data_IF_906329932669
#
_entry.id   IF_906329932669
#
_cell.length_a   1.000
_cell.length_b   1.000
_cell.length_c   1.000
_cell.angle_alpha   90.00
_cell.angle_beta   90.00
_cell.angle_gamma   90.00
#
_symmetry.space_group_name_H-M   'P 1'
#
loop_
_entity.id
_entity.type
_entity.pdbx_description
1 polymer ?
#
# COMPACT_ATOMS: atom_id res chain seq x y z
N UNK A 1 -47.41 -0.99 32.25
CA UNK A 1 -46.88 0.18 31.46
C UNK A 1 -45.96 0.11 30.99
N UNK A 2 -45.82 -0.66 29.58
CA UNK A 2 -47.58 -0.54 28.69
C UNK A 2 -47.24 0.84 27.86
N UNK A 3 -46.90 0.52 26.59
CA UNK A 3 -46.58 1.90 25.28
C UNK A 3 -45.65 1.84 24.85
N UNK A 4 -45.33 1.21 23.48
CA UNK A 4 -45.99 1.41 22.46
C UNK A 4 -46.03 2.71 21.89
N UNK A 5 -45.38 2.99 21.07
CA UNK A 5 -45.41 3.60 19.45
C UNK A 5 -44.44 4.32 18.97
N UNK A 6 -43.76 3.77 17.84
CA UNK A 6 -43.49 4.67 16.71
C UNK A 6 -42.94 3.99 15.52
N UNK A 7 -43.49 3.15 14.48
CA UNK A 7 -43.20 2.46 13.64
C UNK A 7 -44.75 3.01 12.63
N UNK A 8 -44.15 4.33 11.90
CA UNK A 8 -44.86 4.31 10.66
C UNK A 8 -44.21 5.64 9.70
N UNK A 9 -43.32 5.59 8.88
CA UNK A 9 -43.12 6.42 7.88
C UNK A 9 -41.96 6.05 6.80
N UNK A 10 -42.35 5.77 6.04
CA UNK A 10 -42.01 4.99 4.53
C UNK A 10 -42.28 3.25 4.49
N UNK A 11 -43.84 3.68 4.39
CA UNK A 11 -44.36 2.79 3.00
C UNK A 11 -44.71 3.23 1.93
N UNK A 12 -44.81 4.25 1.07
CA UNK A 12 -45.32 4.49 -0.17
C UNK A 12 -44.19 4.59 -1.55
N UNK A 13 -43.24 3.60 -1.95
CA UNK A 13 -43.08 4.07 -3.16
C UNK A 13 -43.33 2.53 -3.67
N UNK A 14 -43.83 1.11 -3.84
CA UNK A 14 -43.60 0.25 -4.41
C UNK A 14 -45.10 -0.13 -5.06
N UNK A 15 -45.03 0.66 -6.03
CA UNK A 15 -46.24 0.47 -7.24
C UNK A 15 -46.14 0.89 -8.79
N UNK A 16 -44.84 1.35 -8.96
CA UNK A 16 -44.65 1.89 -10.39
C UNK A 16 -43.70 1.01 -11.53
N UNK A 17 -42.88 0.11 -11.42
CA UNK A 17 -42.10 -0.54 -11.84
C UNK A 17 -42.33 -1.86 -12.93
N UNK A 18 -43.78 -1.83 -12.64
CA UNK A 18 -44.38 -3.23 -13.24
C UNK A 18 -44.91 -3.55 -14.82
N UNK A 19 -44.96 -1.81 -15.80
CA UNK A 19 -45.40 -1.83 -16.73
C UNK A 19 -44.01 -1.96 -17.92
N UNK A 20 -43.01 -2.16 -17.28
CA UNK A 20 -41.60 -1.25 -18.37
C UNK A 20 -40.99 -2.76 -18.56
N UNK A 21 -41.43 -3.88 -18.82
CA UNK A 21 -40.81 -5.48 -18.75
C UNK A 21 -41.65 -5.71 -20.34
N UNK A 22 -42.01 -5.61 -21.37
CA UNK A 22 -41.78 -6.17 -22.71
C UNK A 22 -41.12 -5.97 -24.54
N UNK A 23 -39.99 -5.15 -23.36
CA UNK A 23 -39.43 -5.14 -24.58
C UNK A 23 -37.87 -5.74 -25.18
N UNK A 24 -37.78 -6.76 -24.15
CA UNK A 24 -36.28 -7.13 -24.51
C UNK A 24 -35.94 -8.67 -24.92
N UNK A 25 -37.22 -9.48 -25.23
CA UNK A 25 -37.14 -10.75 -25.66
C UNK A 25 -36.72 -10.60 -27.38
N UNK A 26 -37.01 -9.54 -28.02
CA UNK A 26 -36.63 -10.10 -29.44
C UNK A 26 -34.97 -9.59 -29.61
N UNK A 27 -34.53 -8.47 -29.19
CA UNK A 27 -32.90 -8.33 -29.15
C UNK A 27 -32.14 -9.69 -28.69
N UNK A 28 -32.75 -10.01 -27.54
CA UNK A 28 -31.96 -11.47 -27.39
C UNK A 28 -31.99 -13.01 -27.88
N UNK A 29 -32.53 -12.85 -29.11
CA UNK A 29 -33.41 -13.44 -30.53
C UNK A 29 -32.28 -13.09 -31.06
N UNK A 30 -32.71 -12.00 -31.43
CA UNK A 30 -31.40 -11.42 -32.91
C UNK A 30 -29.97 -11.40 -32.69
N UNK A 31 -29.85 -11.43 -30.60
CA UNK A 31 -28.35 -11.76 -30.72
C UNK A 31 -27.75 -13.17 -30.70
N UNK A 32 -28.67 -14.11 -29.99
CA UNK A 32 -28.37 -15.54 -30.34
C UNK A 32 -28.11 -15.95 -31.95
N UNK A 33 -28.98 -15.53 -32.82
CA UNK A 33 -28.68 -15.65 -34.27
C UNK A 33 -27.77 -15.48 -34.64
N UNK A 34 -27.67 -14.53 -34.69
CA UNK A 34 -25.94 -13.64 -34.76
C UNK A 34 -24.92 -14.32 -34.18
N UNK A 35 -24.89 -14.39 -33.21
CA UNK A 35 -23.97 -15.97 -32.87
C UNK A 35 -23.90 -17.13 -33.26
N UNK A 36 -24.77 -17.64 -33.47
CA UNK A 36 -25.10 -18.84 -34.15
C UNK A 36 -24.54 -18.83 -35.61
N UNK A 37 -25.14 -18.02 -36.57
CA UNK A 37 -24.42 -17.21 -37.93
C UNK A 37 -23.04 -17.20 -37.71
N UNK A 38 -22.41 -16.64 -36.73
CA UNK A 38 -21.14 -16.56 -36.81
C UNK A 38 -20.11 -17.72 -36.21
N UNK A 39 -20.50 -18.60 -35.40
CA UNK A 39 -19.94 -20.35 -35.58
C UNK A 39 -20.68 -20.65 -36.63
N UNK A 40 -21.44 -20.99 -37.28
CA UNK A 40 -21.43 -21.87 -38.44
C UNK A 40 -20.60 -20.96 -39.79
N UNK A 41 -20.24 -19.86 -40.10
CA UNK A 41 -19.32 -19.52 -41.05
C UNK A 41 -17.77 -19.58 -40.39
N UNK A 42 -17.37 -19.63 -38.99
CA UNK A 42 -16.31 -19.85 -38.45
C UNK A 42 -16.08 -21.61 -39.21
N UNK A 43 -16.97 -22.40 -38.81
CA UNK A 43 -16.85 -23.98 -39.34
C UNK A 43 -16.77 -24.00 -40.75
N UNK A 44 -17.18 -23.34 -41.16
CA UNK A 44 -16.73 -23.77 -42.75
C UNK A 44 -15.48 -23.23 -43.02
N UNK A 45 -15.16 -21.77 -42.52
CA UNK A 45 -13.95 -21.17 -42.72
C UNK A 45 -12.48 -22.51 -42.11
N UNK A 46 -12.78 -22.50 -40.91
CA UNK A 46 -12.27 -23.64 -40.09
C UNK A 46 -11.88 -25.49 -40.61
N UNK A 47 -13.13 -25.54 -41.56
CA UNK A 47 -12.94 -26.70 -42.30
C UNK A 47 -11.85 -26.51 -43.43
N UNK A 48 -12.30 -25.42 -44.02
CA UNK A 48 -11.33 -24.83 -45.21
C UNK A 48 -9.49 -25.03 -45.06
N UNK A 49 -9.44 -24.33 -44.29
CA UNK A 49 -8.45 -24.28 -43.62
C UNK A 49 -7.82 -25.71 -42.98
N UNK A 50 -8.41 -26.48 -42.13
CA UNK A 50 -8.07 -27.63 -42.44
C UNK A 50 -7.67 -28.51 -42.74
N UNK A 51 -8.92 -28.29 -44.36
CA UNK A 51 -8.32 -29.56 -45.56
C UNK A 51 -7.25 -29.10 -46.14
N UNK A 52 -7.09 -27.36 -46.16
CA UNK A 52 -5.48 -27.07 -46.68
C UNK A 52 -4.44 -27.64 -46.12
N UNK A 53 -4.49 -27.81 -44.98
CA UNK A 53 -3.36 -28.23 -44.27
C UNK A 53 -3.34 -29.55 -44.68
N UNK A 54 -4.40 -30.10 -44.13
CA UNK A 54 -4.53 -31.62 -44.20
C UNK A 54 -4.18 -32.11 -45.92
N UNK A 55 -4.15 -31.75 -46.87
CA UNK A 55 -3.78 -31.39 -47.86
C UNK A 55 -2.27 -31.15 -48.10
N UNK A 56 -1.31 -30.31 -47.35
CA UNK A 56 -0.29 -29.74 -47.43
C UNK A 56 0.34 -30.89 -46.12
N UNK A 57 -0.25 -31.62 -45.53
CA UNK A 57 0.08 -32.68 -44.75
C UNK A 57 0.31 -33.80 -45.38
N UNK A 58 -0.69 -34.11 -46.10
CA UNK A 58 -0.59 -35.92 -46.68
C UNK A 58 0.72 -35.65 -48.08
N UNK A 59 1.01 -34.47 -48.51
CA UNK A 59 1.80 -34.26 -49.48
C UNK A 59 3.11 -34.18 -49.27
N UNK A 60 3.63 -34.35 -47.48
CA UNK A 60 4.87 -34.53 -47.19
C UNK A 60 4.93 -35.24 -46.09
N UNK A 61 4.22 -36.11 -46.09
CA UNK A 61 4.75 -37.76 -45.38
C UNK A 61 6.05 -38.42 -45.24
N UNK A 62 6.76 -38.22 -46.33
CA UNK A 62 8.27 -38.82 -45.98
C UNK A 62 9.30 -37.87 -45.63
N UNK A 63 8.84 -36.74 -45.53
CA UNK A 63 10.06 -36.03 -44.98
C UNK A 63 9.91 -35.00 -43.84
N UNK A 64 8.73 -34.98 -42.85
CA UNK A 64 8.53 -34.60 -41.58
C UNK A 64 9.54 -34.88 -40.28
N UNK A 65 9.73 -36.13 -40.52
CA UNK A 65 10.25 -37.06 -39.34
C UNK A 65 12.15 -36.22 -39.02
N UNK A 66 12.25 -35.75 -40.58
CA UNK A 66 13.96 -35.15 -40.90
C UNK A 66 13.85 -33.75 -40.67
N UNK A 67 12.66 -33.18 -40.89
CA UNK A 67 12.29 -31.71 -40.87
C UNK A 67 12.43 -31.18 -39.63
N UNK A 68 11.40 -31.71 -38.73
CA UNK A 68 10.98 -31.52 -37.18
C UNK A 68 12.54 -31.95 -36.33
N UNK A 69 13.35 -32.95 -36.29
CA UNK A 69 14.40 -33.17 -36.43
C UNK A 69 15.70 -31.85 -36.57
N UNK A 70 15.37 -31.43 -37.77
CA UNK A 70 16.19 -29.94 -37.98
C UNK A 70 15.91 -28.72 -37.16
N UNK A 71 14.70 -28.42 -36.99
CA UNK A 71 14.06 -27.27 -36.61
C UNK A 71 14.12 -26.86 -34.91
N UNK A 72 14.34 -28.60 -34.39
CA UNK A 72 14.86 -28.21 -32.95
C UNK A 72 16.03 -27.15 -32.56
N UNK A 73 17.11 -27.25 -33.27
CA UNK A 73 17.71 -25.86 -33.46
C UNK A 73 17.32 -24.17 -33.26
N UNK A 74 16.22 -24.08 -33.52
CA UNK A 74 15.93 -22.74 -33.42
C UNK A 74 14.27 -23.07 -32.54
N UNK A 75 14.01 -22.08 -31.50
CA UNK A 75 12.83 -22.04 -30.63
C UNK A 75 11.37 -22.38 -31.29
N UNK A 76 10.97 -23.12 -30.79
CA UNK A 76 9.33 -23.49 -31.38
C UNK A 76 8.13 -22.14 -31.15
N UNK A 77 7.80 -21.85 -31.87
CA UNK A 77 6.88 -20.48 -31.60
C UNK A 77 5.09 -21.04 -30.67
N UNK A 78 5.21 -19.78 -29.60
CA UNK A 78 3.95 -20.31 -28.91
C UNK A 78 2.65 -21.01 -29.90
N UNK A 79 2.44 -20.25 -30.86
CA UNK A 79 1.59 -21.38 -31.93
C UNK A 79 2.01 -22.19 -32.60
N UNK A 80 2.93 -22.76 -32.79
CA UNK A 80 3.37 -24.11 -33.46
C UNK A 80 3.18 -24.65 -32.57
N UNK A 81 3.36 -24.48 -30.96
CA UNK A 81 3.53 -25.45 -29.65
C UNK A 81 1.98 -25.86 -29.55
N UNK A 82 1.01 -24.63 -29.91
CA UNK A 82 -0.19 -24.76 -29.14
C UNK A 82 -0.79 -25.59 -30.62
N UNK A 83 -0.50 -25.70 -31.56
CA UNK A 83 -1.17 -26.51 -32.78
C UNK A 83 -0.24 -27.89 -32.67
N UNK A 84 1.17 -28.12 -32.22
CA UNK A 84 1.44 -29.33 -32.06
C UNK A 84 0.02 -29.94 -30.50
N UNK A 85 -0.31 -29.57 -29.97
CA UNK A 85 -1.36 -29.98 -28.83
C UNK A 85 -2.24 -30.27 -29.37
N UNK A 86 -3.09 -29.25 -30.16
CA UNK A 86 -4.15 -29.83 -31.13
C UNK A 86 -4.25 -30.88 -31.65
N UNK A 87 -2.85 -31.33 -32.66
CA UNK A 87 -3.24 -32.61 -33.39
C UNK A 87 -2.50 -34.01 -32.56
N UNK A 88 -2.56 -33.61 -31.27
CA UNK A 88 -1.94 -34.43 -30.32
C UNK A 88 -3.87 -35.02 -29.57
N UNK A 89 -4.21 -34.15 -29.37
CA UNK A 89 -5.55 -34.14 -28.65
C UNK A 89 -7.07 -34.71 -29.42
N UNK A 90 -7.40 -35.66 -29.88
CA UNK A 90 -8.46 -36.35 -30.39
C UNK A 90 -9.55 -35.74 -30.39
N UNK A 91 -10.63 -35.51 -31.46
CA UNK A 91 -11.93 -35.21 -31.47
C UNK A 91 -12.92 -35.39 -29.90
N UNK A 92 -12.76 -36.24 -29.29
CA UNK A 92 -13.60 -37.19 -28.34
C UNK A 92 -13.08 -36.62 -27.11
N UNK A 93 -11.72 -36.23 -26.42
CA UNK A 93 -10.76 -36.22 -25.53
C UNK A 93 -11.42 -35.04 -25.08
N UNK A 94 -11.87 -35.04 -23.54
CA UNK A 94 -11.94 -33.67 -22.67
C UNK A 94 -10.71 -33.30 -22.72
N UNK A 95 -9.97 -32.12 -22.69
CA UNK A 95 -9.18 -31.52 -22.18
C UNK A 95 -9.40 -31.19 -20.72
N UNK A 96 -8.24 -32.11 -20.10
CA UNK A 96 -8.35 -31.45 -18.19
C UNK A 96 -6.77 -31.28 -17.82
N UNK A 97 -6.51 -30.94 -16.78
CA UNK A 97 -4.97 -30.14 -16.64
C UNK A 97 -4.41 -31.61 -16.39
N UNK A 98 -4.86 -32.64 -16.52
CA UNK A 98 -3.87 -34.05 -16.64
C UNK A 98 -3.33 -33.98 -18.02
N UNK A 99 -4.17 -34.19 -19.09
CA UNK A 99 -3.47 -34.05 -20.29
C UNK A 99 -2.60 -32.77 -21.00
N UNK A 100 -2.91 -31.83 -19.70
CA UNK A 100 -2.36 -30.08 -20.10
C UNK A 100 -1.26 -30.27 -19.69
N UNK A 101 -0.85 -30.38 -18.07
CA UNK A 101 0.26 -30.10 -17.61
C UNK A 101 1.26 -31.64 -17.04
N UNK A 102 0.89 -32.58 -17.58
CA UNK A 102 1.38 -33.48 -17.36
C UNK A 102 1.96 -34.32 -19.01
N UNK A 103 0.38 -34.62 -19.57
CA UNK A 103 1.03 -35.51 -20.64
C UNK A 103 1.78 -34.78 -22.09
N UNK A 104 1.10 -33.31 -22.07
CA UNK A 104 2.51 -32.67 -22.76
C UNK A 104 3.62 -32.72 -22.48
N UNK A 105 4.29 -32.83 -21.52
CA UNK A 105 5.59 -32.69 -20.96
C UNK A 105 6.27 -34.40 -21.48
N UNK A 106 5.48 -35.19 -21.64
CA UNK A 106 6.14 -36.55 -21.87
C UNK A 106 6.00 -37.03 -23.35
N UNK A 107 5.13 -36.07 -23.49
CA UNK A 107 5.28 -36.56 -25.70
C UNK A 107 5.45 -35.66 -26.82
N UNK A 108 5.80 -34.65 -25.76
CA UNK A 108 6.49 -33.43 -26.71
C UNK A 108 7.98 -33.48 -26.83
N UNK A 109 8.53 -33.36 -28.01
CA UNK A 109 10.14 -32.66 -28.41
C UNK A 109 10.72 -32.15 -27.15
N UNK A 110 11.11 -32.23 -25.89
CA UNK A 110 12.12 -31.61 -25.11
C UNK A 110 12.09 -30.26 -25.16
N UNK A 111 10.14 -29.83 -24.66
CA UNK A 111 10.47 -28.39 -24.69
C UNK A 111 10.18 -28.36 -23.59
N UNK A 112 11.17 -26.75 -23.11
CA UNK A 112 11.71 -26.49 -21.75
C UNK A 112 10.82 -25.57 -20.98
N UNK A 113 10.33 -25.91 -19.88
CA UNK A 113 9.61 -25.00 -18.92
C UNK A 113 9.31 -24.29 -18.77
N UNK A 114 10.15 -22.83 -19.85
CA UNK A 114 10.12 -21.48 -20.06
C UNK A 114 8.74 -21.33 -20.84
N UNK A 115 9.28 -22.00 -22.40
CA UNK A 115 8.64 -22.69 -23.45
C UNK A 115 7.25 -22.70 -23.29
N UNK A 116 7.14 -23.69 -22.40
CA UNK A 116 5.63 -24.31 -21.93
C UNK A 116 4.90 -23.08 -21.05
N UNK A 117 5.28 -22.49 -20.37
CA UNK A 117 5.42 -21.02 -19.28
C UNK A 117 4.59 -19.82 -20.47
N UNK A 118 5.70 -19.53 -21.42
CA UNK A 118 5.49 -18.62 -22.19
C UNK A 118 4.11 -19.23 -23.08
N UNK A 119 4.03 -20.14 -23.70
CA UNK A 119 3.29 -20.60 -24.88
C UNK A 119 1.80 -20.82 -23.83
N UNK A 120 1.79 -21.13 -22.24
CA UNK A 120 0.31 -21.32 -21.63
C UNK A 120 0.11 -19.67 -21.73
N UNK A 121 0.69 -18.57 -21.02
CA UNK A 121 0.91 -17.59 -21.05
C UNK A 121 0.05 -17.03 -22.39
N UNK A 122 0.79 -17.15 -23.55
CA UNK A 122 0.28 -16.89 -25.01
C UNK A 122 -1.19 -17.02 -25.09
N UNK A 123 -1.88 -18.47 -24.80
CA UNK A 123 -3.10 -19.05 -24.08
C UNK A 123 -4.08 -18.67 -24.05
N UNK A 124 -3.03 -17.99 -22.82
CA UNK A 124 -4.43 -17.87 -21.90
C UNK A 124 -4.90 -16.09 -22.33
N UNK A 125 -3.57 -15.40 -22.75
CA UNK A 125 -4.13 -13.78 -23.14
C UNK A 125 -4.84 -13.92 -24.73
N UNK A 126 -4.92 -14.70 -25.14
CA UNK A 126 -5.22 -14.66 -26.88
C UNK A 126 -7.01 -15.02 -26.60
N UNK A 127 -6.94 -16.14 -25.52
CA UNK A 127 -8.32 -16.49 -25.09
C UNK A 127 -8.74 -17.86 -26.40
N UNK A 128 -7.69 -18.34 -26.50
CA UNK A 128 -7.89 -19.62 -27.80
C UNK A 128 -8.90 -20.58 -27.14
N UNK A 129 -9.14 -21.16 -28.50
CA UNK A 129 -10.15 -22.18 -28.21
C UNK A 129 -9.91 -23.38 -27.05
N UNK A 130 -8.76 -23.98 -27.16
CA UNK A 130 -8.11 -24.54 -26.21
C UNK A 130 -8.15 -24.30 -24.90
N UNK A 131 -7.57 -22.76 -24.14
CA UNK A 131 -7.83 -22.39 -23.03
C UNK A 131 -9.43 -22.22 -22.63
N UNK A 132 -10.32 -21.95 -23.59
CA UNK A 132 -11.88 -21.23 -23.36
C UNK A 132 -12.07 -23.02 -22.82
N UNK A 133 -12.06 -24.13 -23.63
CA UNK A 133 -12.41 -25.55 -23.35
C UNK A 133 -11.38 -25.77 -22.08
N UNK A 134 -10.40 -25.81 -21.70
CA UNK A 134 -9.39 -25.85 -20.32
C UNK A 134 -10.78 -24.75 -18.93
N UNK A 135 -10.53 -24.23 -19.50
CA UNK A 135 -11.05 -23.39 -18.14
C UNK A 135 -12.32 -22.97 -17.75
N UNK A 136 -13.33 -23.75 -18.60
CA UNK A 136 -14.35 -24.08 -18.36
C UNK A 136 -14.39 -25.71 -17.64
N UNK A 137 -13.52 -27.02 -17.93
CA UNK A 137 -13.65 -27.99 -16.93
C UNK A 137 -13.17 -27.54 -15.78
N UNK A 138 -14.72 -28.36 -14.54
CA UNK A 138 -14.32 -27.97 -13.27
C UNK A 138 -12.89 -28.45 -12.47
N UNK A 139 -12.31 -27.26 -11.71
CA UNK A 139 -11.10 -27.68 -11.05
C UNK A 139 -9.75 -27.48 -12.24
N UNK A 140 -9.99 -27.89 -13.33
CA UNK A 140 -8.42 -27.29 -14.54
C UNK A 140 -7.65 -26.21 -13.72
N UNK A 141 -8.35 -24.77 -13.65
CA UNK A 141 -8.11 -23.48 -13.11
C UNK A 141 -7.34 -24.03 -11.69
N UNK A 142 -7.52 -24.74 -10.71
CA UNK A 142 -7.06 -24.58 -9.20
C UNK A 142 -6.24 -25.27 -9.37
N UNK A 143 -6.11 -26.60 -10.56
CA UNK A 143 -4.34 -27.09 -11.08
C UNK A 143 -3.72 -26.68 -11.15
N UNK A 144 -4.16 -25.93 -12.49
CA UNK A 144 -2.84 -24.71 -13.10
C UNK A 144 -2.48 -24.05 -12.22
N UNK A 145 -3.22 -23.32 -11.07
CA UNK A 145 -2.83 -22.13 -10.41
C UNK A 145 -2.12 -22.46 -9.42
N UNK A 146 -2.43 -24.32 -8.98
CA UNK A 146 -1.85 -24.89 -7.68
C UNK A 146 -0.12 -24.92 -8.78
N UNK A 147 -0.07 -25.37 -9.24
CA UNK A 147 1.45 -25.55 -10.12
C UNK A 147 2.40 -24.47 -10.81
N UNK A 148 1.59 -23.95 -11.38
CA UNK A 148 2.37 -22.49 -11.76
C UNK A 148 2.28 -20.68 -10.96
N UNK A 149 1.93 -20.96 -9.71
CA UNK A 149 2.12 -19.93 -8.86
C UNK A 149 3.20 -20.00 -7.92
N UNK A 150 3.22 -21.52 -7.37
CA UNK A 150 5.05 -21.94 -6.78
C UNK A 150 6.10 -21.59 -7.94
N UNK A 151 6.14 -21.49 -8.98
CA UNK A 151 7.12 -21.43 -10.21
C UNK A 151 7.84 -20.53 -9.93
N UNK A 152 6.46 -19.31 -9.88
CA UNK A 152 7.61 -17.95 -10.05
C UNK A 152 7.79 -17.56 -8.50
N UNK A 153 8.16 -18.37 -7.58
CA UNK A 153 9.01 -18.02 -6.91
C UNK A 153 10.79 -18.34 -6.57
N UNK A 154 10.89 -19.55 -7.63
CA UNK A 154 12.00 -20.19 -7.80
C UNK A 154 13.19 -19.48 -7.22
N UNK A 155 14.31 -19.90 -6.52
CA UNK A 155 15.69 -19.28 -5.71
C UNK A 155 16.20 -18.05 -6.89
N UNK A 156 16.29 -17.98 -8.24
CA UNK A 156 17.12 -17.40 -8.83
C UNK A 156 16.60 -16.12 -9.35
N UNK A 157 16.32 -14.98 -8.98
CA UNK A 157 15.36 -13.89 -9.49
C UNK A 157 16.31 -13.17 -10.18
N UNK A 158 17.53 -13.71 -10.12
CA UNK A 158 18.60 -12.88 -10.72
C UNK A 158 18.82 -12.91 -12.15
N UNK A 159 18.25 -14.42 -12.49
CA UNK A 159 18.37 -15.30 -14.04
C UNK A 159 17.64 -14.33 -14.96
N UNK A 160 18.40 -13.58 -15.85
CA UNK A 160 18.05 -12.51 -16.88
C UNK A 160 16.82 -13.55 -18.01
N UNK A 161 17.23 -14.59 -18.15
CA UNK A 161 16.60 -15.77 -19.09
C UNK A 161 14.96 -16.13 -18.44
N UNK A 162 14.76 -16.03 -16.85
CA UNK A 162 13.74 -16.03 -16.66
C UNK A 162 12.78 -14.97 -16.55
N UNK A 163 13.34 -13.97 -16.93
CA UNK A 163 12.46 -12.48 -16.65
C UNK A 163 11.03 -12.69 -17.70
N UNK A 164 11.25 -12.82 -19.19
CA UNK A 164 10.37 -12.77 -19.76
C UNK A 164 9.08 -13.92 -19.46
N UNK A 165 9.61 -15.38 -19.05
CA UNK A 165 8.76 -16.43 -18.16
C UNK A 165 7.86 -16.24 -17.34
N UNK A 166 8.29 -14.88 -16.34
CA UNK A 166 8.48 -15.14 -15.11
C UNK A 166 7.02 -13.67 -15.51
N UNK A 167 6.93 -12.71 -16.32
CA UNK A 167 6.42 -11.43 -16.65
C UNK A 167 5.39 -12.24 -17.56
N UNK A 168 5.24 -13.36 -18.12
CA UNK A 168 4.25 -13.69 -19.24
C UNK A 168 3.29 -15.04 -17.83
N UNK A 169 3.88 -15.27 -17.15
CA UNK A 169 2.86 -15.76 -16.28
C UNK A 169 2.74 -15.05 -15.15
N UNK A 170 3.07 -13.60 -14.57
CA UNK A 170 2.43 -13.02 -13.53
C UNK A 170 1.36 -12.39 -14.50
N UNK A 171 1.30 -11.96 -15.19
CA UNK A 171 0.08 -11.51 -16.30
C UNK A 171 -1.19 -12.38 -16.31
N UNK A 172 -0.66 -13.38 -17.14
CA UNK A 172 -1.75 -14.41 -17.31
C UNK A 172 -2.38 -15.28 -15.93
N UNK A 173 -1.74 -15.34 -15.12
CA UNK A 173 -2.18 -15.85 -13.77
C UNK A 173 -3.35 -14.92 -13.36
N UNK A 174 -2.70 -13.16 -13.28
CA UNK A 174 -3.35 -11.99 -12.97
C UNK A 174 -4.55 -12.29 -13.98
N UNK A 175 -4.47 -12.29 -15.05
CA UNK A 175 -5.83 -12.13 -16.25
C UNK A 175 -6.83 -13.50 -15.88
N UNK A 176 -6.17 -14.57 -15.65
CA UNK A 176 -7.28 -15.59 -14.68
C UNK A 176 -7.68 -15.59 -13.67
N UNK A 177 -7.43 -14.94 -12.77
CA UNK A 177 -7.92 -14.49 -11.27
C UNK A 177 -8.77 -13.03 -11.08
N UNK A 178 -8.94 -12.36 -12.26
CA UNK A 178 -9.60 -11.17 -12.54
C UNK A 178 -10.97 -12.00 -13.09
N UNK A 179 -11.00 -12.47 -14.58
CA UNK A 179 -11.57 -12.95 -14.95
C UNK A 179 -12.48 -14.03 -15.02
N UNK A 180 -11.65 -15.39 -14.35
CA UNK A 180 -12.32 -16.58 -14.51
C UNK A 180 -12.00 -16.56 -13.13
N UNK A 181 -12.79 -15.80 -12.32
CA UNK A 181 -12.84 -15.46 -10.87
C UNK A 181 -13.88 -17.13 -10.22
N UNK A 182 -15.13 -16.98 -11.31
CA UNK A 182 -15.92 -17.70 -10.69
C UNK A 182 -15.84 -19.15 -10.70
N UNK A 183 -14.81 -19.43 -11.76
CA UNK A 183 -14.65 -21.22 -12.13
C UNK A 183 -13.22 -21.60 -11.30
N UNK A 184 -12.69 -20.59 -10.19
CA UNK A 184 -12.05 -20.95 -9.48
C UNK A 184 -12.40 -21.08 -8.02
N UNK A 185 -12.45 -22.64 -7.61
CA UNK A 185 -13.21 -23.12 -6.23
C UNK A 185 -12.23 -22.69 -5.17
N UNK A 186 -11.02 -22.59 -5.00
CA UNK A 186 -10.26 -22.16 -4.14
C UNK A 186 -9.84 -20.79 -3.94
N UNK A 187 -10.47 -19.74 -4.94
CA UNK A 187 -9.88 -18.06 -5.39
C UNK A 187 -9.18 -17.27 -4.20
N UNK A 188 -10.04 -17.41 -3.20
CA UNK A 188 -9.63 -16.65 -2.18
C UNK A 188 -8.15 -16.97 -1.41
N UNK A 189 -7.74 -18.46 -1.42
CA UNK A 189 -6.61 -18.99 -1.04
C UNK A 189 -5.86 -18.46 -1.81
N UNK A 190 -5.73 -18.54 -3.63
CA UNK A 190 -4.50 -18.47 -4.27
C UNK A 190 -4.58 -16.96 -4.61
N UNK A 191 -5.26 -16.07 -4.14
CA UNK A 191 -5.18 -14.50 -4.64
C UNK A 191 -4.19 -14.43 -3.53
N UNK A 192 -4.42 -14.92 -2.01
CA UNK A 192 -3.10 -14.40 -1.28
C UNK A 192 -1.92 -15.19 -1.51
N UNK A 193 -2.05 -16.25 -1.77
CA UNK A 193 -0.48 -17.04 -2.25
C UNK A 193 0.53 -16.24 -3.67
N UNK A 194 -0.74 -16.17 -4.35
CA UNK A 194 -0.37 -15.32 -5.54
C UNK A 194 0.26 -13.94 -5.50
N UNK A 195 -0.47 -13.06 -4.48
CA UNK A 195 -0.55 -11.97 -4.29
C UNK A 195 0.90 -11.48 -2.99
N UNK A 196 1.23 -12.81 -2.71
CA UNK A 196 2.46 -13.08 -1.50
C UNK A 196 3.67 -13.05 -2.55
N UNK A 197 3.01 -13.69 -3.63
CA UNK A 197 4.45 -13.79 -4.62
C UNK A 197 5.06 -12.88 -5.23
N UNK A 198 4.32 -12.09 -5.64
CA UNK A 198 3.84 -10.58 -6.34
C UNK A 198 4.85 -9.68 -5.45
N UNK A 199 4.14 -9.97 -4.08
CA UNK A 199 5.33 -8.90 -3.06
C UNK A 199 7.05 -9.29 -2.66
N UNK A 200 7.04 -10.77 -2.95
CA UNK A 200 8.46 -11.39 -2.86
C UNK A 200 8.88 -10.92 -4.63
N UNK A 201 8.16 -10.94 -5.27
CA UNK A 201 9.15 -10.61 -6.95
C UNK A 201 9.68 -9.20 -6.72
N UNK A 202 8.23 -7.97 -6.30
CA UNK A 202 8.40 -6.82 -5.62
C UNK A 202 10.07 -6.15 -5.48
N UNK A 203 10.36 -6.97 -4.73
CA UNK A 203 11.82 -7.04 -3.57
C UNK A 203 13.02 -6.86 -3.93
N UNK A 204 13.10 -8.40 -4.90
CA UNK A 204 14.14 -9.32 -5.27
C UNK A 204 14.26 -9.53 -6.45
N UNK A 205 13.86 -9.40 -7.37
CA UNK A 205 13.79 -9.42 -8.91
C UNK A 205 14.57 -8.18 -9.63
N UNK A 206 14.46 -8.68 -10.84
CA UNK A 206 15.00 -7.93 -11.70
C UNK A 206 14.15 -6.32 -12.18
N UNK A 207 14.65 -5.16 -12.22
CA UNK A 207 13.89 -3.89 -12.35
C UNK A 207 12.54 -4.29 -13.41
N UNK A 208 12.57 -5.14 -14.56
CA UNK A 208 11.12 -5.14 -15.33
C UNK A 208 10.30 -6.05 -14.37
N UNK A 209 10.82 -7.79 -14.08
CA UNK A 209 9.94 -8.07 -12.94
C UNK A 209 9.41 -7.40 -11.49
N UNK A 210 10.30 -6.61 -11.32
CA UNK A 210 9.69 -5.66 -9.98
C UNK A 210 8.38 -4.87 -10.72
N UNK A 211 8.61 -4.47 -11.61
CA UNK A 211 7.42 -3.33 -12.46
C UNK A 211 6.65 -4.44 -12.55
N UNK A 212 6.44 -5.65 -13.42
CA UNK A 212 4.94 -6.46 -14.13
C UNK A 212 4.10 -6.64 -12.24
N UNK A 213 5.36 -7.29 -11.52
CA UNK A 213 4.54 -7.48 -10.11
C UNK A 213 3.33 -6.74 -9.73
N UNK A 214 4.32 -5.24 -9.69
CA UNK A 214 4.01 -4.32 -8.79
C UNK A 214 2.38 -4.38 -9.63
N UNK A 215 2.51 -3.82 -11.07
CA UNK A 215 1.32 -3.38 -11.81
C UNK A 215 0.08 -4.47 -11.26
N UNK A 216 0.60 -5.78 -11.87
CA UNK A 216 -0.16 -6.67 -11.53
C UNK A 216 -0.65 -6.68 -9.69
N UNK A 217 -0.38 -6.54 -9.09
CA UNK A 217 -0.56 -6.38 -7.46
C UNK A 217 -1.32 -5.10 -7.30
N UNK A 218 -0.99 -4.26 -8.05
CA UNK A 218 -2.19 -2.92 -7.82
C UNK A 218 -3.33 -3.44 -8.59
N UNK A 219 -3.69 -4.08 -9.72
CA UNK A 219 -4.84 -4.63 -10.28
C UNK A 219 -5.72 -5.28 -9.84
N UNK A 220 -5.07 -6.59 -9.10
CA UNK A 220 -5.18 -7.39 -7.97
C UNK A 220 -6.08 -7.33 -7.38
N UNK A 221 -5.54 -5.93 -6.35
CA UNK A 221 -6.22 -5.14 -5.58
C UNK A 221 -7.44 -4.38 -5.76
N UNK A 222 -7.40 -3.79 -6.94
CA UNK A 222 -8.53 -3.43 -7.74
C UNK A 222 -9.76 -4.08 -7.82
N UNK A 223 -9.36 -5.10 -8.65
CA UNK A 223 -10.26 -5.77 -9.12
C UNK A 223 -10.54 -7.31 -8.12
N UNK A 224 -10.19 -7.82 -7.37
CA UNK A 224 -10.08 -8.34 -6.43
C UNK A 224 -10.26 -8.23 -4.98
N UNK A 225 -9.77 -7.41 -4.91
CA UNK A 225 -9.87 -7.32 -3.31
C UNK A 225 -11.27 -7.53 -2.43
N UNK A 226 -12.38 -7.16 -3.48
CA UNK A 226 -14.16 -7.50 -2.71
C UNK A 226 -13.94 -8.79 -2.25
N UNK A 227 -13.02 -9.82 -2.66
CA UNK A 227 -13.42 -10.84 -2.41
C UNK A 227 -12.11 -11.35 -1.14
N UNK A 228 -11.89 -10.26 -0.64
CA UNK A 228 -11.13 -10.51 0.37
C UNK A 228 -11.54 -9.63 1.73
N UNK A 229 -11.53 -10.63 2.89
CA UNK A 229 -11.75 -8.88 4.25
C UNK A 229 -11.26 -7.88 4.22
N UNK A 230 -11.45 -6.83 4.83
CA UNK A 230 -11.32 -5.67 5.15
C UNK A 230 -10.14 -5.35 5.75
N UNK A 231 -9.23 -6.23 6.66
CA UNK A 231 -8.11 -6.32 7.14
C UNK A 231 -6.80 -6.76 6.52
N UNK A 232 -7.15 -7.49 5.70
CA UNK A 232 -6.69 -8.32 4.61
C UNK A 232 -6.20 -7.31 3.50
N UNK A 233 -7.42 -6.24 2.91
CA UNK A 233 -7.29 -5.03 2.24
C UNK A 233 -5.58 -4.03 2.65
N UNK A 234 -6.11 -3.89 3.68
CA UNK A 234 -5.38 -3.33 4.89
C UNK A 234 -3.75 -3.22 4.95
N UNK A 235 -3.68 -4.99 4.88
CA UNK A 235 -2.54 -5.62 4.76
C UNK A 235 -1.47 -5.53 3.44
N UNK A 236 -2.68 -5.69 2.60
CA UNK A 236 -2.25 -5.70 1.19
C UNK A 236 -1.53 -4.52 0.85
N UNK A 237 -1.72 -3.88 1.45
CA UNK A 237 -1.02 -1.92 0.77
C UNK A 237 0.06 -1.95 1.84
N UNK A 238 -0.37 -2.18 3.31
CA UNK A 238 0.71 -2.06 3.59
C UNK A 238 2.18 -3.06 3.26
N UNK A 239 2.02 -4.11 3.17
CA UNK A 239 2.71 -5.11 2.33
C UNK A 239 3.34 -4.23 0.90
N UNK A 240 2.78 -3.88 0.30
CA UNK A 240 2.77 -3.14 -1.22
C UNK A 240 4.19 -2.20 -1.08
N UNK A 241 4.01 -1.20 0.33
CA UNK A 241 4.99 -0.62 0.68
C UNK A 241 6.18 -1.41 1.37
N UNK A 242 6.21 -2.23 2.13
CA UNK A 242 6.71 -2.79 2.81
C UNK A 242 7.86 -4.00 2.25
N UNK A 243 7.39 -4.15 0.22
CA UNK A 243 8.19 -4.40 -0.14
C UNK A 243 8.59 -3.79 -1.46
N UNK A 244 8.43 -2.58 -1.23
CA UNK A 244 8.88 -1.34 -2.34
C UNK A 244 9.88 -0.39 -1.35
N UNK A 245 10.95 -0.66 -1.43
CA UNK A 245 11.96 -0.11 -0.89
C UNK A 245 12.07 1.15 -1.58
N UNK A 246 13.06 2.23 -0.67
CA UNK A 246 13.22 3.57 -1.29
C UNK A 246 14.10 3.23 -3.05
N UNK A 247 14.73 2.76 -2.78
CA UNK A 247 15.45 2.42 -4.33
C UNK A 247 14.59 1.76 -5.30
N UNK A 248 13.86 0.47 -5.01
CA UNK A 248 13.01 0.03 -5.98
C UNK A 248 12.38 0.79 -6.92
N UNK A 249 12.21 0.71 -8.06
CA UNK A 249 11.44 1.43 -8.97
C UNK A 249 9.86 1.70 -8.86
N UNK A 250 9.40 0.96 -7.97
CA UNK A 250 7.93 0.57 -7.73
C UNK A 250 7.87 1.65 -6.63
N UNK A 251 8.57 2.13 -5.44
CA UNK A 251 8.38 2.66 -4.33
C UNK A 251 7.66 4.12 -4.64
N UNK A 252 7.56 4.76 -5.14
CA UNK A 252 6.92 6.00 -5.47
C UNK A 252 6.02 5.69 -6.29
N UNK A 253 5.59 4.61 -7.38
CA UNK A 253 4.19 3.98 -7.90
C UNK A 253 3.69 3.42 -6.67
N UNK A 254 4.03 2.63 -5.60
CA UNK A 254 3.43 2.64 -4.67
C UNK A 254 2.74 3.17 -3.74
N UNK A 255 3.35 4.25 -3.52
CA UNK A 255 3.10 5.41 -2.81
C UNK A 255 1.58 6.21 -3.31
N UNK A 256 1.95 6.26 -4.43
CA UNK A 256 0.86 6.85 -5.39
C UNK A 256 -0.23 6.48 -5.25
N UNK A 257 -0.19 4.88 -5.65
CA UNK A 257 -1.41 3.97 -5.22
C UNK A 257 -1.74 3.74 -4.31
N UNK A 258 -1.56 3.70 -3.12
CA UNK A 258 -1.55 3.56 -1.75
C UNK A 258 -2.86 5.26 -1.84
N UNK A 259 -2.03 6.46 -1.39
CA UNK A 259 -2.94 7.31 -1.56
C UNK A 259 -3.81 7.38 -2.47
N UNK A 260 -4.15 6.97 -3.46
CA UNK A 260 -5.71 7.12 -4.13
C UNK A 260 -5.79 5.84 -3.98
N UNK A 261 -6.15 4.61 -3.19
CA UNK A 261 -6.51 3.60 -2.78
C UNK A 261 -6.60 2.87 -1.66
N UNK A 262 -6.03 3.44 -0.56
CA UNK A 262 -6.76 3.51 0.68
C UNK A 262 -8.22 3.12 1.05
N UNK A 263 -8.16 2.18 1.81
CA UNK A 263 -10.09 2.09 2.36
C UNK A 263 -10.21 2.61 3.97
N UNK A 264 -11.82 2.93 4.15
CA UNK A 264 -11.75 3.54 4.97
C UNK A 264 -10.82 3.15 6.65
N UNK A 265 -10.31 4.08 7.38
CA UNK A 265 -10.27 3.45 8.80
C UNK A 265 -8.51 3.02 8.51
N UNK A 266 -8.20 3.46 7.04
CA UNK A 266 -6.53 3.03 7.18
C UNK A 266 -5.94 4.12 8.08
N UNK A 267 -5.12 3.07 9.07
CA UNK A 267 -4.22 3.66 9.68
C UNK A 267 -2.77 4.52 9.00
N UNK A 268 -2.26 5.69 8.64
CA UNK A 268 -1.56 6.28 8.21
C UNK A 268 0.19 6.07 8.70
N UNK A 269 -0.27 6.26 10.10
CA UNK A 269 0.71 5.93 11.05
C UNK A 269 1.76 4.86 11.29
N UNK A 270 1.13 4.02 11.34
CA UNK A 270 2.08 2.60 10.97
C UNK A 270 2.95 2.66 9.74
N UNK A 271 1.93 2.86 8.56
CA UNK A 271 2.48 3.16 7.10
C UNK A 271 3.61 3.78 7.15
N UNK A 272 3.92 4.98 7.84
CA UNK A 272 4.65 5.27 7.57
C UNK A 272 6.31 5.00 8.72
N UNK A 273 5.77 4.57 9.55
CA UNK A 273 7.20 3.82 10.28
C UNK A 273 7.89 3.14 9.57
N UNK A 274 6.44 2.09 8.49
CA UNK A 274 7.62 1.34 7.35
C UNK A 274 8.43 1.82 6.68
N UNK A 275 7.91 2.97 6.06
CA UNK A 275 8.37 3.71 4.93
C UNK A 275 9.75 5.03 5.47
N UNK A 276 9.76 4.98 6.68
CA UNK A 276 11.07 5.33 7.53
C UNK A 276 12.12 4.20 7.82
N UNK A 277 11.39 3.37 8.14
CA UNK A 277 12.58 2.01 8.75
C UNK A 277 13.05 1.60 7.56
N UNK A 278 12.58 1.52 6.18
CA UNK A 278 13.49 1.24 5.31
C UNK A 278 14.04 2.00 4.86
N UNK A 279 13.86 3.23 4.78
CA UNK A 279 14.45 4.61 4.24
C UNK A 279 15.92 4.56 5.06
N UNK A 280 15.54 3.69 6.68
CA UNK A 280 17.03 3.81 7.42
C UNK A 280 18.03 2.94 7.21
N UNK A 281 17.24 1.84 6.18
CA UNK A 281 18.10 0.49 6.15
C UNK A 281 19.18 0.77 5.04
N UNK A 282 18.72 2.26 4.16
CA UNK A 282 19.85 2.71 3.29
C UNK A 282 20.71 3.30 3.30
N UNK A 283 21.83 3.02 3.85
CA UNK A 283 22.94 4.10 4.55
C UNK A 283 23.50 4.68 3.60
N UNK A 284 23.52 4.25 2.54
CA UNK A 284 23.75 4.98 1.31
C UNK A 284 23.47 6.61 1.16
N UNK A 285 22.48 6.74 1.41
CA UNK A 285 21.78 8.13 1.18
C UNK A 285 21.05 8.65 1.87
N UNK A 286 21.28 8.65 3.18
CA UNK A 286 20.34 8.60 4.56
C UNK A 286 19.49 9.97 4.65
N UNK A 287 20.66 11.44 3.82
CA UNK A 287 19.84 12.66 4.37
C UNK A 287 18.88 12.82 3.36
N UNK A 288 19.18 12.71 1.82
CA UNK A 288 18.10 12.65 0.97
C UNK A 288 16.67 12.19 0.85
N UNK A 289 17.13 10.99 1.23
CA UNK A 289 15.69 9.96 1.58
C UNK A 289 15.19 9.63 2.93
N UNK A 290 15.42 10.81 4.23
CA UNK A 290 15.14 10.89 5.54
C UNK A 290 14.10 11.96 5.18
N UNK A 291 14.27 13.13 4.34
CA UNK A 291 13.24 14.54 4.17
C UNK A 291 12.21 14.26 3.18
N UNK A 292 12.42 13.12 2.07
CA UNK A 292 11.18 13.08 1.17
C UNK A 292 10.37 11.47 1.67
N UNK A 293 10.81 10.98 2.77
CA UNK A 293 10.18 10.29 3.61
C UNK A 293 9.16 10.72 4.39
N UNK A 294 9.88 11.64 5.16
CA UNK A 294 8.71 12.87 5.63
C UNK A 294 7.83 13.29 4.54
N UNK A 295 7.89 13.96 3.75
CA UNK A 295 7.42 14.56 2.49
C UNK A 295 6.13 13.58 2.24
N UNK A 296 6.54 12.04 1.82
CA UNK A 296 5.48 11.28 1.69
C UNK A 296 4.61 10.68 2.86
N UNK A 297 5.07 10.93 3.91
CA UNK A 297 4.28 10.74 5.46
C UNK A 297 3.28 12.12 5.56
N UNK A 298 3.82 13.32 5.28
CA UNK A 298 2.55 14.02 5.14
C UNK A 298 1.73 14.44 4.07
N UNK A 299 2.33 13.98 3.28
CA UNK A 299 1.08 13.59 1.85
C UNK A 299 -0.18 13.06 1.88
N UNK A 300 0.40 11.21 3.14
CA UNK A 300 -0.38 10.36 3.19
C UNK A 300 -1.21 10.80 4.14
N UNK A 301 -1.23 11.73 5.33
CA UNK A 301 -1.58 12.25 6.06
C UNK A 301 -2.57 13.27 6.22
N UNK A 302 -2.63 13.79 4.66
CA UNK A 302 -3.71 14.70 4.69
C UNK A 302 -5.08 15.38 5.25
N UNK A 303 -5.74 13.71 5.65
CA UNK A 303 -6.42 13.98 6.06
C UNK A 303 -7.01 13.10 7.67
N UNK A 304 -5.64 13.03 8.29
CA UNK A 304 -5.53 13.04 9.43
C UNK A 304 -5.26 14.48 10.31
N UNK A 305 -6.05 14.03 11.73
CA UNK A 305 -5.74 15.75 12.95
C UNK A 305 -4.50 15.79 12.73
N UNK A 306 -3.88 17.64 12.70
CA UNK A 306 -3.34 17.63 12.56
C UNK A 306 -2.17 17.47 14.05
N UNK A 307 -2.84 17.69 15.33
CA UNK A 307 -2.58 16.99 16.42
C UNK A 307 -1.37 15.85 16.38
N UNK A 308 -1.93 14.66 15.75
CA UNK A 308 -1.43 13.44 15.17
C UNK A 308 -0.42 13.87 14.66
N UNK A 309 -0.43 14.33 13.54
CA UNK A 309 1.28 14.67 13.07
C UNK A 309 1.73 15.07 13.80
N UNK A 310 1.96 16.07 14.51
CA UNK A 310 2.60 16.99 15.24
C UNK A 310 3.25 15.95 16.30
N UNK A 311 2.20 15.09 17.21
CA UNK A 311 2.84 14.59 18.13
C UNK A 311 3.91 13.29 17.51
N UNK A 312 3.45 12.96 16.07
CA UNK A 312 4.69 11.87 15.84
C UNK A 312 6.13 13.00 15.24
N UNK A 313 5.86 13.55 14.81
CA UNK A 313 7.10 14.62 14.50
C UNK A 313 8.25 14.69 15.26
N UNK A 314 7.18 15.57 16.71
CA UNK A 314 7.53 15.61 17.87
C UNK A 314 8.48 14.24 18.65
N UNK A 315 8.02 13.38 18.43
CA UNK A 315 8.06 11.94 18.94
C UNK A 315 9.69 11.31 17.85
N UNK A 316 9.60 11.61 16.62
CA UNK A 316 10.90 11.70 15.48
C UNK A 316 12.19 12.53 16.33
N UNK A 317 11.73 13.89 16.43
CA UNK A 317 12.91 14.70 17.40
C UNK A 317 13.85 14.14 18.31
N UNK A 318 12.83 13.54 19.24
CA UNK A 318 12.82 12.54 20.52
C UNK A 318 13.85 10.97 20.06
N UNK A 319 12.68 10.55 19.51
CA UNK A 319 13.69 9.05 19.56
C UNK A 319 14.01 8.64 18.31
N UNK A 320 14.58 9.62 17.34
CA UNK A 320 14.78 9.07 15.91
C UNK A 320 16.50 9.70 15.76
N UNK A 321 17.53 9.04 15.91
CA UNK A 321 18.83 10.38 15.41
C UNK A 321 18.64 10.97 13.90
N UNK A 322 18.65 10.06 13.16
CA UNK A 322 18.62 10.26 11.93
C UNK A 322 17.60 11.26 11.46
N UNK A 323 15.95 11.00 11.74
CA UNK A 323 14.89 11.81 11.32
C UNK A 323 14.93 12.72 12.15
N UNK A 324 15.38 13.52 12.97
CA UNK A 324 15.12 14.37 14.32
C UNK A 324 15.67 15.81 13.40
N UNK A 325 16.40 16.16 12.54
CA UNK A 325 16.68 16.91 11.83
C UNK A 325 15.76 17.25 10.92
N UNK A 326 15.53 16.70 10.10
CA UNK A 326 14.47 16.90 9.41
C UNK A 326 13.11 16.81 9.49
N UNK A 327 12.52 16.51 10.57
CA UNK A 327 11.35 16.37 11.54
C UNK A 327 11.85 17.84 11.83
N UNK A 328 12.75 18.50 12.56
CA UNK A 328 12.50 19.88 12.95
C UNK A 328 11.62 21.03 11.65
N UNK A 329 12.83 20.39 10.55
CA UNK A 329 12.65 21.79 9.18
C UNK A 329 11.41 21.18 9.11
N UNK A 330 10.31 20.23 9.08
CA UNK A 330 9.25 19.72 8.83
C UNK A 330 8.15 20.63 9.43
N UNK A 331 8.65 20.43 10.67
CA UNK A 331 7.73 21.17 12.02
C UNK A 331 7.71 22.94 11.36
N UNK A 332 8.55 23.53 11.30
CA UNK A 332 8.35 24.98 11.21
C UNK A 332 8.40 24.76 9.64
N UNK A 333 8.19 24.14 8.63
CA UNK A 333 7.68 24.46 7.06
C UNK A 333 6.51 24.64 7.47
N UNK A 334 5.47 23.43 8.18
CA UNK A 334 3.99 23.31 8.19
C UNK A 334 3.20 24.27 8.87
N UNK A 335 3.81 24.77 10.30
CA UNK A 335 3.21 25.24 11.30
C UNK A 335 2.47 26.46 10.66
N UNK A 336 2.89 27.07 9.71
CA UNK A 336 2.56 28.67 8.89
C UNK A 336 0.75 28.45 8.91
N UNK A 337 0.82 26.90 7.91
CA UNK A 337 -0.32 26.44 7.53
C UNK A 337 -1.40 26.59 8.48
N UNK A 338 -1.16 26.93 9.98
CA UNK A 338 -2.29 26.37 11.14
C UNK A 338 -2.18 27.80 11.74
N UNK A 339 -1.51 28.94 11.42
CA UNK A 339 -1.71 30.40 11.77
C UNK A 339 -2.29 30.70 12.31
N UNK A 340 -3.90 30.66 11.68
CA UNK A 340 -5.13 31.34 11.87
C UNK A 340 -5.88 30.12 12.74
N UNK A 341 -5.28 29.00 13.32
CA UNK A 341 -5.95 27.73 14.00
C UNK A 341 -6.05 28.28 15.26
N UNK A 342 -6.22 28.59 16.29
CA UNK A 342 -6.12 28.59 17.79
C UNK A 342 -6.11 27.54 18.10
N UNK A 343 -7.03 26.51 18.14
CA UNK A 343 -6.77 24.80 18.69
C UNK A 343 -5.84 24.07 18.46
N UNK A 344 -5.62 24.12 16.82
CA UNK A 344 -4.03 23.45 16.61
C UNK A 344 -2.96 24.05 17.11
N UNK A 345 -3.05 25.71 17.57
CA UNK A 345 -1.80 26.37 17.71
C UNK A 345 -1.85 25.62 19.33
N UNK A 346 -2.74 25.89 19.77
CA UNK A 346 -2.79 26.00 21.33
C UNK A 346 -2.04 23.99 22.03
N UNK A 347 -2.58 23.37 21.14
CA UNK A 347 -2.20 21.83 21.42
C UNK A 347 -0.70 21.92 20.39
N UNK A 348 -0.42 22.54 19.72
CA UNK A 348 0.97 22.31 19.27
C UNK A 348 2.36 23.24 20.76
N UNK A 349 1.66 24.46 21.15
CA UNK A 349 2.13 24.89 22.51
C UNK A 349 2.32 24.04 23.36
N UNK A 350 1.29 22.83 23.71
CA UNK A 350 0.82 22.28 24.79
C UNK A 350 2.24 21.04 24.49
N UNK A 351 2.05 20.73 23.38
CA UNK A 351 3.75 19.66 22.87
C UNK A 351 5.16 20.69 22.99
N UNK A 352 5.16 22.05 22.92
CA UNK A 352 6.47 22.41 23.29
C UNK A 352 6.61 22.80 24.21
N UNK A 353 5.61 23.17 25.25
CA UNK A 353 5.72 22.75 26.72
C UNK A 353 6.80 21.70 26.99
N UNK A 354 6.07 20.16 26.66
CA UNK A 354 6.56 18.90 26.72
C UNK A 354 7.72 18.74 26.55
N UNK A 355 8.38 19.63 25.06
CA UNK A 355 9.76 19.27 24.65
C UNK A 355 10.59 20.06 24.86
N UNK A 356 10.23 21.34 25.87
CA UNK A 356 11.35 22.28 26.12
C UNK A 356 11.14 21.75 27.49
N UNK A 357 10.60 21.36 28.51
CA UNK A 357 10.36 20.87 29.56
C UNK A 357 11.43 19.77 29.89
N UNK A 358 11.74 18.81 28.89
CA UNK A 358 11.77 17.64 28.72
C UNK A 358 13.67 17.44 28.32
N UNK A 359 13.95 19.17 27.63
CA UNK A 359 15.35 19.69 27.35
C UNK A 359 15.95 20.23 28.59
N UNK A 360 15.21 20.77 29.37
CA UNK A 360 15.24 21.34 31.12
C UNK A 360 16.01 20.26 32.12
N UNK A 361 15.02 19.04 32.08
CA UNK A 361 14.93 18.26 32.96
C UNK A 361 16.80 16.95 32.47
N UNK A 362 16.46 16.70 31.09
CA UNK A 362 17.62 16.24 30.30
C UNK A 362 19.12 17.17 30.74
N UNK A 363 18.99 18.46 30.68
CA UNK A 363 20.03 19.26 30.61
C UNK A 363 20.69 18.95 32.20
N UNK A 364 19.73 19.21 33.35
CA UNK A 364 20.13 18.91 34.57
C UNK A 364 20.63 17.92 35.13
N UNK A 365 20.36 16.80 34.16
CA UNK A 365 21.23 15.89 34.40
C UNK A 365 21.89 15.02 33.78
N UNK A 366 22.24 15.86 32.63
CA UNK A 366 23.67 15.37 31.87
C UNK A 366 23.19 14.93 30.81
N UNK A 367 21.84 14.72 30.07
CA UNK A 367 21.57 13.27 29.38
C UNK A 367 21.18 13.72 27.89
N UNK A 368 21.05 12.91 27.16
CA UNK A 368 20.45 13.32 25.45
C UNK A 368 20.41 14.47 24.81
N UNK A 369 22.36 14.85 25.17
CA UNK A 369 22.55 15.93 24.72
C UNK A 369 22.62 16.35 22.88
N UNK A 370 22.05 15.12 22.36
CA UNK A 370 22.38 16.11 20.74
C UNK A 370 20.34 15.75 20.90
N UNK A 371 19.78 15.90 21.38
CA UNK A 371 18.40 15.74 21.40
C UNK A 371 17.62 17.13 21.65
N UNK A 372 18.68 18.05 23.24
CA UNK A 372 18.68 19.08 23.34
C UNK A 372 19.61 20.28 22.14
N UNK A 373 20.01 19.92 21.21
CA UNK A 373 20.80 20.66 20.12
C UNK A 373 19.21 20.91 19.17
N UNK A 374 18.94 19.55 18.82
CA UNK A 374 17.51 19.36 18.00
C UNK A 374 16.82 20.54 18.80
N UNK A 375 16.20 20.33 19.92
CA UNK A 375 15.16 21.18 20.28
C UNK A 375 15.53 22.69 20.62
N UNK A 376 16.54 22.58 20.77
CA UNK A 376 16.73 23.93 20.70
C UNK A 376 16.47 24.67 19.16
N UNK A 377 17.24 23.90 18.06
CA UNK A 377 17.50 24.21 16.83
C UNK A 377 15.75 24.44 16.26
N UNK A 378 15.27 23.33 16.60
CA UNK A 378 13.47 23.87 16.74
C UNK A 378 13.05 25.09 17.00
N UNK A 379 13.62 25.36 18.08
CA UNK A 379 13.11 26.61 18.96
C UNK A 379 13.44 27.72 18.35
N UNK A 380 14.70 27.83 17.89
CA UNK A 380 15.41 28.91 16.84
C UNK A 380 14.96 29.53 15.59
N UNK A 381 14.25 28.21 15.23
CA UNK A 381 13.86 28.42 13.80
C UNK A 381 11.98 28.86 14.07
N UNK A 382 11.62 28.24 15.19
CA UNK A 382 9.97 28.62 15.41
C UNK A 382 9.97 29.51 16.02
N UNK A 383 10.65 30.88 16.50
CA UNK A 383 10.63 32.39 17.12
C UNK A 383 11.01 33.12 15.90
N UNK A 384 11.29 32.55 14.39
CA UNK A 384 11.75 33.28 13.44
C UNK A 384 10.28 33.40 12.48
N UNK A 385 9.30 32.10 12.67
CA UNK A 385 7.76 31.88 11.90
C UNK A 385 7.42 33.06 12.44
N UNK A 386 6.26 33.91 11.20
CA UNK A 386 5.74 35.04 11.18
C UNK A 386 4.46 34.60 12.37
N UNK A 387 3.87 33.79 13.56
CA UNK A 387 2.88 33.63 14.33
C UNK A 387 3.18 34.45 15.58
N UNK A 388 3.48 35.28 15.89
CA UNK A 388 3.25 36.37 16.91
C UNK A 388 2.81 35.20 18.20
N UNK A 389 1.79 34.81 19.00
CA UNK A 389 1.08 33.78 19.57
C UNK A 389 2.31 32.55 19.80
N UNK A 390 2.33 32.37 19.30
CA UNK A 390 3.63 30.84 19.16
C UNK A 390 4.85 31.40 19.95
N UNK A 391 5.20 32.47 19.22
CA UNK A 391 6.55 33.35 19.51
C UNK A 391 6.46 33.76 20.96
N UNK A 392 5.61 34.37 21.30
CA UNK A 392 4.99 34.86 22.73
C UNK A 392 5.10 33.70 23.36
N UNK A 393 4.47 32.81 23.32
CA UNK A 393 3.99 31.29 23.85
C UNK A 393 5.77 30.70 24.10
N UNK A 394 6.32 30.48 23.58
CA UNK A 394 7.72 29.88 23.41
C UNK A 394 9.08 30.73 24.32
N UNK A 395 8.96 31.87 24.48
CA UNK A 395 9.59 33.37 25.08
C UNK A 395 9.02 32.42 26.73
N UNK A 396 7.35 32.91 27.30
CA UNK A 396 7.09 32.63 28.05
C UNK A 396 7.57 31.35 28.69
N UNK A 397 7.64 30.12 28.15
CA UNK A 397 8.07 28.49 28.64
C UNK A 397 9.33 28.63 28.71
N UNK A 398 10.44 29.31 27.64
CA UNK A 398 11.73 29.77 28.26
C UNK A 398 11.97 30.37 29.26
N UNK A 399 11.51 31.20 29.30
CA UNK A 399 11.43 32.16 30.73
C UNK A 399 10.86 31.37 32.05
N UNK A 400 9.86 30.89 32.43
CA UNK A 400 9.54 30.01 32.86
C UNK A 400 10.87 28.77 33.72
N UNK A 401 10.65 28.15 32.45
CA UNK A 401 12.39 27.30 32.64
C UNK A 401 13.45 28.14 33.45
N UNK A 402 14.21 28.78 32.71
CA UNK A 402 15.05 29.70 33.14
C UNK A 402 15.34 30.20 34.42
N UNK A 403 14.16 30.57 35.03
CA UNK A 403 13.77 31.16 36.40
C UNK A 403 13.65 30.40 37.36
N UNK A 404 13.38 29.09 36.99
CA UNK A 404 13.07 27.84 37.52
C UNK A 404 14.53 27.25 37.78
N UNK A 405 15.86 28.02 37.34
CA UNK A 405 17.17 27.91 37.50
C UNK A 405 17.83 26.29 36.05
N UNK A 406 17.05 26.13 35.56
CA UNK A 406 17.16 25.36 34.20
C UNK A 406 17.76 25.63 33.32
N UNK A 407 18.59 25.33 32.26
CA UNK A 407 18.82 25.36 31.23
C UNK A 407 19.81 27.05 31.09
N UNK A 408 20.37 27.39 32.23
CA UNK A 408 21.05 28.88 32.50
C UNK A 408 21.33 29.58 31.23
N UNK A 409 22.24 28.37 30.39
CA UNK A 409 23.28 28.80 29.13
C UNK A 409 22.45 29.71 27.92
N UNK A 410 21.12 29.29 28.33
CA UNK A 410 20.20 30.19 27.26
C UNK A 410 19.40 31.10 27.48
N UNK A 411 19.89 31.67 28.67
CA UNK A 411 19.77 33.21 29.59
C UNK A 411 19.49 34.28 28.10
N UNK A 412 20.63 34.06 27.10
CA UNK A 412 21.02 35.40 26.20
C UNK A 412 19.82 35.12 25.29
N UNK A 413 19.36 33.63 24.87
CA UNK A 413 18.27 34.10 24.16
C UNK A 413 16.75 34.44 24.48
N UNK A 414 16.43 34.77 25.89
CA UNK A 414 15.25 35.74 26.07
C UNK A 414 15.26 36.79 25.61
N UNK A 415 13.79 37.40 25.41
CA UNK A 415 13.44 38.86 24.73
C UNK A 415 13.25 39.51 25.67
N UNK A 416 14.11 40.45 25.85
CA UNK A 416 13.23 41.67 27.27
C UNK A 416 12.10 42.50 26.87
N UNK A 417 11.50 42.10 25.69
CA UNK A 417 10.07 42.52 25.18
C UNK A 417 9.22 41.71 25.73
N UNK A 418 9.41 40.25 26.43
CA UNK A 418 8.47 39.46 26.61
C UNK A 418 9.22 38.81 28.21
N UNK A 419 9.06 39.44 29.22
CA UNK A 419 9.49 38.85 30.64
C UNK A 419 8.36 38.24 30.97
N UNK A 420 7.29 37.99 30.48
CA UNK A 420 6.50 36.93 31.44
C UNK A 420 6.85 35.63 31.09
N UNK A 421 6.23 34.81 32.41
CA UNK A 421 6.74 33.06 32.49
C UNK A 421 4.87 32.55 32.38
N UNK A 422 5.57 31.50 31.81
CA UNK A 422 4.18 30.48 31.25
C UNK A 422 3.90 30.16 32.46
N UNK A 423 2.90 30.23 32.70
CA UNK A 423 2.00 29.54 34.45
C UNK A 423 2.28 28.35 34.62
N UNK A 424 1.81 27.80 33.32
CA UNK A 424 1.47 26.66 33.40
C UNK A 424 2.95 25.37 33.62
N UNK A 425 3.98 25.79 32.87
CA UNK A 425 4.90 25.33 33.03
C UNK A 425 5.51 25.80 34.64
N UNK A 426 5.74 27.00 34.80
CA UNK A 426 6.17 26.95 36.13
C UNK A 426 5.31 26.67 37.67
N UNK A 427 4.44 26.70 37.66
CA UNK A 427 3.52 25.82 38.61
C UNK A 427 4.25 24.74 38.39
N UNK A 428 3.97 23.95 36.95
CA UNK A 428 4.64 22.51 36.72
C UNK A 428 5.68 21.76 37.41
N UNK A 429 7.04 23.08 37.27
CA UNK A 429 8.23 22.88 37.50
C UNK A 429 8.84 23.31 39.27
N UNK A 430 7.73 24.12 39.51
CA UNK A 430 7.20 24.53 40.83
C UNK A 430 7.11 23.25 42.06
N UNK A 431 5.68 22.35 41.02
CA UNK A 431 5.54 21.70 42.10
C UNK A 431 6.32 20.50 42.33
N UNK A 432 6.12 19.59 42.76
CA UNK A 432 7.01 18.16 43.06
C UNK A 432 6.71 16.89 42.29
N UNK A 433 5.63 17.24 41.15
CA UNK A 433 5.54 16.53 40.13
C UNK A 433 6.43 16.04 39.01
N UNK A 434 7.53 17.18 38.89
CA UNK A 434 8.50 16.86 38.64
C UNK A 434 9.49 15.61 39.24
N UNK A 435 9.35 15.59 40.34
CA UNK A 435 10.40 14.61 41.00
C UNK A 435 9.86 12.96 41.01
N UNK A 436 8.79 13.47 40.41
CA UNK A 436 7.65 11.89 39.80
C UNK A 436 8.30 11.54 38.79
N UNK A 437 8.83 12.11 37.96
CA UNK A 437 9.46 12.00 36.11
C UNK A 437 10.80 11.13 36.37
N UNK A 438 11.31 10.30 36.46
CA UNK A 438 12.64 9.95 36.66
C UNK A 438 13.31 9.86 35.52
N UNK A 439 14.85 10.02 35.62
CA UNK A 439 15.43 10.30 34.41
C UNK A 439 15.52 9.28 33.53
N UNK A 440 15.25 7.69 33.36
CA UNK A 440 15.07 6.89 32.70
C UNK A 440 13.50 7.11 31.93
N UNK A 441 12.59 8.04 32.40
CA UNK A 441 11.18 8.16 31.51
C UNK A 441 11.02 9.66 31.05
N UNK A 442 12.16 10.16 31.33
CA UNK A 442 12.11 11.73 30.48
C UNK A 442 11.73 11.65 28.84
N UNK A 443 12.26 10.59 27.97
CA UNK A 443 11.75 10.39 26.86
C UNK A 443 10.57 10.50 26.96
N UNK A 444 9.75 9.49 27.55
CA UNK A 444 8.50 8.33 27.70
C UNK A 444 7.68 10.07 28.05
N UNK A 445 8.32 10.94 28.66
CA UNK A 445 7.51 11.97 29.13
C UNK A 445 6.79 13.12 28.05
N UNK A 446 8.42 13.09 27.28
CA UNK A 446 8.28 14.24 25.75
C UNK A 446 7.78 13.57 24.89
N UNK A 447 6.81 12.42 24.97
CA UNK A 447 5.65 11.75 23.95
C UNK A 447 4.16 11.86 24.78
N UNK A 448 3.81 12.26 23.69
CA UNK A 448 2.13 12.60 24.11
C UNK A 448 1.37 10.94 23.61
N UNK A 449 1.00 10.68 24.70
CA UNK A 449 0.54 10.68 25.83
C UNK A 449 1.60 9.90 26.89
N UNK A 450 1.83 11.07 28.07
CA UNK A 450 2.59 10.01 29.19
C UNK A 450 1.62 9.64 30.11
N UNK A 451 1.07 10.94 30.88
CA UNK A 451 0.10 10.04 31.94
C UNK A 451 -0.79 11.11 32.47
N UNK A 452 -2.37 10.84 32.40
CA UNK A 452 -3.46 11.99 32.17
C UNK A 452 -3.19 13.07 32.98
N UNK A 453 -2.68 12.35 34.64
CA UNK A 453 -2.80 14.15 35.66
C UNK A 453 -1.78 15.05 35.24
N UNK A 454 -0.70 14.22 35.00
CA UNK A 454 0.93 15.03 34.13
C UNK A 454 0.60 15.93 33.16
N UNK A 455 0.10 15.11 32.29
CA UNK A 455 -0.63 15.77 30.74
C UNK A 455 -1.86 16.84 30.64
N UNK A 456 -2.79 16.61 31.79
CA UNK A 456 -3.81 17.43 31.86
C UNK A 456 -2.82 19.00 33.14
N UNK A 457 -1.72 19.01 33.90
CA UNK A 457 -1.63 20.00 34.49
C UNK A 457 -0.74 20.88 32.82
N UNK A 458 -0.47 20.72 31.96
CA UNK A 458 0.07 21.34 31.05
C UNK A 458 -0.83 21.90 30.20
N UNK A 459 -1.81 21.36 29.58
CA UNK A 459 -2.94 22.00 28.82
C UNK A 459 -3.63 23.20 29.32
N UNK A 460 -4.14 23.94 28.66
CA UNK A 460 -5.00 25.19 29.13
C UNK A 460 -6.74 24.85 29.11
N UNK A 461 -7.23 25.01 30.15
CA UNK A 461 -8.44 24.77 30.78
C UNK A 461 -9.26 25.54 29.64
N UNK A 462 -9.77 25.03 28.50
CA UNK A 462 -10.86 25.40 27.78
C UNK A 462 -11.86 25.93 28.81
N UNK A 463 -12.44 26.13 29.85
CA UNK A 463 -13.51 26.63 30.69
C UNK A 463 -13.30 27.23 31.68
N UNK A 464 -12.82 28.49 31.51
CA UNK A 464 -13.63 29.65 32.55
C UNK A 464 -14.19 30.54 31.44
N UNK A 465 -15.70 30.20 31.20
CA UNK A 465 -16.41 30.90 30.54
C UNK A 465 -17.08 31.89 31.37
N UNK A 466 -16.93 33.36 31.33
CA UNK A 466 -17.78 34.30 31.81
C UNK A 466 -18.30 34.10 33.15
N UNK A 467 -18.01 34.05 34.15
CA UNK A 467 -18.76 34.11 35.51
C UNK A 467 -18.33 35.54 35.84
N UNK A 468 -17.81 36.30 35.84
CA UNK A 468 -17.83 37.75 35.71
C UNK A 468 -18.92 38.71 35.43
N UNK A 469 -20.46 38.59 35.37
CA UNK A 469 -21.52 39.46 35.22
C UNK A 469 -22.67 38.93 35.57
N UNK A 470 -22.94 39.64 36.93
CA UNK A 470 -24.42 39.93 37.80
C UNK A 470 -24.52 39.31 39.42
N UNK A 471 -24.70 40.07 40.14
CA UNK A 471 -25.12 39.80 41.44
C UNK A 471 -24.24 39.76 42.96
N UNK A 472 -23.83 40.44 43.76
CA UNK A 472 -24.93 41.80 44.26
C UNK A 472 -24.07 43.01 43.78
#
# INVERSE_FOLDING_TARGET
>A
MDLHSDDNIFQSNEKSEAELFEGTSDQKTQTLDLQNTRIHMIDQNTSNIINSILDTIQKSEGSNQIRISAKISSELTPDEVCQIYLTQISDSQKVNSKDFLYNFCEDTLKISPIQISITFSHMVKTENDLFILFSHEPGCLDVFLDHFVPTLNQYDFHDNQLTEMRIALIDSITYILVLFNDEIGRLVHVLKKFYSSLLLIMNNADYLSQIAAFRNAAYLYKECSVFVPKKTKKLWLFRMMAYSPSTSPNHLPAVNFIIRNYPDGFLFLPLCQVIIRQAMNDISNLSIYSLKSLEIFLSLCSDEEPFEIYIFLFRLIICNYYLGDPAVDVVCSTIITFAEDEDSLRWFVFLLRKLLIFMALSNENGRYKNRQILIEKLFDKLILVSIEYLKVSLYMILNAIIRNGYCKHLKDKTNIEYQEVDCLVDSFLMSGICDLIFPQDYKKFAQYPYEADIDSALIEDEYQSDDSITSE
#
